data_IF_449247602684
#
_entry.id   IF_449247602684
#
_cell.length_a   1.000
_cell.length_b   1.000
_cell.length_c   1.000
_cell.angle_alpha   90.00
_cell.angle_beta   90.00
_cell.angle_gamma   90.00
#
_symmetry.space_group_name_H-M   'P 1'
#
loop_
_entity.id
_entity.type
_entity.pdbx_description
1 polymer ?
#
# COMPACT_ATOMS: atom_id res chain seq x y z
N UNK A 1 -12.17 -9.75 -9.54
CA UNK A 1 -12.96 -10.33 -8.36
C UNK A 1 -11.18 -10.13 -7.58
N UNK A 2 -11.52 -9.49 -6.22
CA UNK A 2 -10.22 -9.13 -5.33
C UNK A 2 -9.90 -10.73 -4.25
N UNK A 3 -10.82 -11.62 -4.76
CA UNK A 3 -10.92 -12.40 -3.63
C UNK A 3 -11.13 -13.95 -4.43
N UNK A 4 -9.78 -14.85 -4.53
CA UNK A 4 -9.29 -15.86 -5.01
C UNK A 4 -10.55 -16.65 -5.79
N UNK A 5 -10.90 -16.83 -6.57
CA UNK A 5 -11.97 -17.89 -7.09
C UNK A 5 -12.01 -19.00 -6.54
N UNK A 6 -10.71 -20.28 -6.29
CA UNK A 6 -10.85 -21.13 -5.34
C UNK A 6 -10.92 -20.88 -3.90
N UNK A 7 -10.84 -19.76 -3.66
CA UNK A 7 -12.22 -20.15 -1.64
C UNK A 7 -13.41 -20.42 -1.88
N UNK A 8 -14.26 -20.16 -3.28
CA UNK A 8 -15.53 -20.76 -3.78
C UNK A 8 -16.67 -19.79 -2.26
N UNK A 9 -16.19 -18.56 -2.18
CA UNK A 9 -17.39 -17.99 -1.35
C UNK A 9 -16.96 -18.35 -0.17
N UNK A 10 -16.32 -19.64 0.26
CA UNK A 10 -15.67 -19.72 1.82
C UNK A 10 -15.06 -18.58 2.55
N UNK A 11 -15.68 -17.76 2.70
CA UNK A 11 -15.12 -16.58 3.94
C UNK A 11 -16.21 -15.84 4.41
N UNK A 12 -15.54 -15.06 5.02
CA UNK A 12 -16.47 -13.95 5.59
C UNK A 12 -16.22 -12.51 4.70
N UNK A 13 -17.09 -12.01 4.32
CA UNK A 13 -16.84 -10.30 3.81
C UNK A 13 -16.00 -9.10 4.35
N UNK A 14 -16.53 -9.65 5.33
CA UNK A 14 -15.96 -8.50 6.53
C UNK A 14 -14.68 -8.73 6.67
N UNK A 15 -14.07 -9.90 7.11
CA UNK A 15 -12.83 -10.61 7.56
C UNK A 15 -11.73 -10.07 6.26
N UNK A 16 -12.73 -10.34 5.17
CA UNK A 16 -11.88 -10.14 4.08
C UNK A 16 -11.58 -8.52 3.20
N UNK A 17 -12.64 -7.59 4.14
CA UNK A 17 -12.58 -6.33 4.00
C UNK A 17 -11.11 -5.48 4.61
N UNK A 18 -11.48 -6.24 6.01
CA UNK A 18 -10.25 -5.96 7.01
C UNK A 18 -8.94 -6.49 6.39
N UNK A 19 -8.75 -7.64 6.36
CA UNK A 19 -7.21 -7.48 5.38
C UNK A 19 -7.11 -7.14 4.06
N UNK A 20 -7.60 -6.61 3.47
CA UNK A 20 -7.51 -6.14 3.03
C UNK A 20 -7.44 -4.26 3.19
N UNK A 21 -7.84 -3.63 3.56
CA UNK A 21 -7.44 -2.31 4.72
C UNK A 21 -5.98 -2.55 5.38
N UNK A 22 -5.54 -3.71 5.92
CA UNK A 22 -4.62 -3.99 6.38
C UNK A 22 -3.17 -3.81 5.39
N UNK A 23 -3.66 -4.89 4.63
CA UNK A 23 -2.83 -4.92 3.37
C UNK A 23 -2.31 -3.71 2.58
N UNK A 24 -3.94 -2.54 2.09
CA UNK A 24 -3.24 -1.58 1.85
C UNK A 24 -2.52 -1.14 2.95
N UNK A 25 -2.40 -0.60 4.29
CA UNK A 25 -1.58 0.05 5.38
C UNK A 25 -0.33 -0.33 5.57
N UNK A 26 -0.01 -1.89 5.14
CA UNK A 26 1.15 -2.12 4.93
C UNK A 26 2.36 -1.93 3.64
N UNK A 27 1.43 -2.08 2.46
CA UNK A 27 2.42 -1.43 1.44
C UNK A 27 2.35 0.28 1.13
N UNK A 28 1.83 1.11 1.90
CA UNK A 28 2.09 2.42 1.67
C UNK A 28 3.81 2.57 1.23
N UNK A 29 3.60 3.43 -0.03
CA UNK A 29 4.96 3.82 -0.81
C UNK A 29 6.00 4.42 0.58
N UNK A 30 5.73 5.48 1.29
CA UNK A 30 6.63 5.60 2.38
C UNK A 30 6.66 4.39 3.23
N UNK A 31 7.98 3.94 3.27
CA UNK A 31 8.24 3.08 4.59
C UNK A 31 7.94 3.16 6.12
N UNK A 32 7.97 4.52 6.34
CA UNK A 32 8.16 5.17 7.56
C UNK A 32 5.86 5.58 7.97
N UNK A 33 5.09 5.59 7.44
CA UNK A 33 3.98 5.58 6.55
C UNK A 33 3.33 3.40 7.65
N UNK A 34 3.90 2.79 7.06
CA UNK A 34 3.90 1.36 7.14
C UNK A 34 3.54 1.04 8.87
N UNK A 35 2.46 0.10 9.12
CA UNK A 35 2.45 -0.03 10.57
C UNK A 35 3.79 -0.87 10.95
N UNK A 36 3.95 -1.25 12.02
CA UNK A 36 4.67 -1.83 12.76
C UNK A 36 3.89 -3.49 12.61
N UNK A 37 4.58 -4.47 12.66
CA UNK A 37 4.27 -6.14 12.82
C UNK A 37 3.51 -6.11 13.81
N UNK A 38 4.17 -5.56 15.08
CA UNK A 38 3.35 -5.31 16.12
C UNK A 38 1.87 -4.73 16.29
N UNK A 39 1.91 -3.71 15.41
CA UNK A 39 0.45 -2.87 15.34
C UNK A 39 -0.28 -3.92 14.15
N UNK A 40 0.38 -4.34 13.03
CA UNK A 40 -0.48 -5.21 12.17
C UNK A 40 -1.02 -6.69 13.04
N UNK A 41 -0.62 -7.04 14.24
CA UNK A 41 -0.86 -8.46 14.58
C UNK A 41 -2.11 -7.70 15.59
N UNK A 42 -2.04 -6.59 16.20
CA UNK A 42 -3.07 -5.84 16.95
C UNK A 42 -4.36 -5.55 16.57
N UNK A 43 -4.54 -4.85 15.16
CA UNK A 43 -5.40 -5.09 14.16
C UNK A 43 -5.74 -6.07 14.16
N UNK A 44 -5.14 -7.28 13.67
CA UNK A 44 -5.73 -8.32 13.33
C UNK A 44 -6.30 -9.27 14.20
N UNK A 45 -6.17 -8.63 15.65
CA UNK A 45 -6.67 -9.13 16.81
C UNK A 45 -8.28 -8.52 16.88
N UNK A 46 -8.20 -7.62 16.30
CA UNK A 46 -9.62 -6.84 16.10
C UNK A 46 -9.74 -5.26 16.89
N UNK A 47 -8.42 -4.52 17.21
CA UNK A 47 -8.11 -3.63 17.81
C UNK A 47 -7.53 -2.67 16.62
N UNK A 48 -7.76 -1.65 16.85
CA UNK A 48 -6.99 -0.37 15.83
C UNK A 48 -7.07 0.38 14.70
N UNK A 49 -7.47 -0.79 14.02
CA UNK A 49 -8.06 -0.92 12.54
C UNK A 49 -8.47 0.19 12.03
N UNK A 50 -9.72 0.44 12.24
CA UNK A 50 -10.89 1.51 12.46
C UNK A 50 -10.89 3.00 12.29
N UNK A 51 -9.92 3.07 13.21
CA UNK A 51 -9.35 4.43 13.66
C UNK A 51 -8.06 4.88 12.89
N UNK A 52 -7.16 3.80 12.66
CA UNK A 52 -5.92 4.28 11.63
C UNK A 52 -6.74 4.30 9.92
N UNK A 53 -7.58 3.70 9.76
CA UNK A 53 -7.80 3.26 8.52
C UNK A 53 -8.88 4.93 8.54
N UNK A 54 -9.71 5.39 8.94
CA UNK A 54 -10.09 6.78 9.15
C UNK A 54 -9.17 7.47 9.02
N UNK A 55 -7.85 7.37 9.46
CA UNK A 55 -6.54 8.69 8.93
C UNK A 55 -6.09 8.55 7.97
N UNK A 56 -5.94 7.06 7.48
CA UNK A 56 -5.28 7.00 5.97
C UNK A 56 -6.48 7.43 5.26
N UNK A 57 -7.82 7.71 4.86
CA UNK A 57 -9.00 8.00 4.11
C UNK A 57 -8.97 9.14 3.65
N UNK A 58 -8.33 10.33 5.04
CA UNK A 58 -8.11 11.60 4.99
C UNK A 58 -7.18 11.91 4.57
N UNK A 59 -6.06 11.25 4.42
CA UNK A 59 -4.60 11.46 4.20
C UNK A 59 -4.86 11.33 2.67
N UNK A 60 -5.35 10.07 2.10
CA UNK A 60 -5.73 9.73 0.60
C UNK A 60 -6.49 10.64 -0.17
N UNK A 61 -7.40 11.34 0.30
CA UNK A 61 -8.30 11.99 -0.70
C UNK A 61 -7.80 13.36 -0.43
N UNK A 62 -6.61 13.61 0.49
CA UNK A 62 -5.83 14.88 0.22
C UNK A 62 -4.92 15.08 -0.93
N UNK A 63 -4.08 14.12 -1.32
CA UNK A 63 -3.40 13.57 -1.74
C UNK A 63 -3.64 13.74 -3.21
N UNK A 64 -4.88 13.03 -3.23
CA UNK A 64 -5.62 12.73 -4.52
C UNK A 64 -6.45 14.44 -5.11
N UNK A 65 -6.67 14.98 -4.15
CA UNK A 65 -6.82 16.37 -4.24
C UNK A 65 -6.00 17.47 -4.77
N UNK A 66 -4.12 17.20 -4.65
CA UNK A 66 -3.12 17.86 -4.98
C UNK A 66 -2.49 17.10 -6.26
N UNK A 67 -2.68 15.76 -6.09
CA UNK A 67 -2.52 15.02 -7.51
C UNK A 67 -4.04 15.59 -8.88
N UNK A 68 -4.82 16.19 -8.34
CA UNK A 68 -5.90 16.47 -9.53
C UNK A 68 -6.00 18.49 -9.78
N UNK A 69 -5.40 18.43 -8.68
CA UNK A 69 -4.85 20.05 -9.09
C UNK A 69 -3.78 20.68 -10.91
N UNK A 70 -4.38 21.72 -11.16
CA UNK A 70 -3.87 22.13 -12.14
C UNK A 70 -2.79 22.25 -12.27
N UNK A 71 -1.85 21.50 -12.49
CA UNK A 71 -0.07 21.79 -12.68
C UNK A 71 0.05 23.30 -13.34
N UNK A 72 0.81 24.47 -13.27
CA UNK A 72 0.60 25.56 -14.15
C UNK A 72 2.41 25.91 -14.51
N UNK A 73 2.91 24.78 -14.14
CA UNK A 73 4.20 24.56 -14.72
C UNK A 73 4.97 23.16 -14.43
N UNK A 74 5.52 22.09 -14.92
CA UNK A 74 6.64 21.26 -14.63
C UNK A 74 6.99 20.23 -15.82
N UNK A 75 7.81 20.84 -16.51
CA UNK A 75 8.72 20.38 -17.19
C UNK A 75 9.43 19.44 -16.56
N UNK A 76 8.85 18.06 -16.27
CA UNK A 76 9.51 16.58 -15.59
C UNK A 76 9.48 14.91 -15.86
N UNK A 77 8.57 15.29 -17.40
CA UNK A 77 8.89 13.91 -18.11
C UNK A 77 10.53 14.01 -18.41
N UNK A 78 11.09 14.14 -17.87
CA UNK A 78 12.50 13.35 -18.42
C UNK A 78 12.67 11.73 -17.64
N UNK A 79 11.91 11.38 -18.68
CA UNK A 79 12.19 9.65 -18.65
C UNK A 79 13.90 9.68 -18.84
N UNK A 80 14.09 8.73 -17.91
CA UNK A 80 15.07 8.02 -18.53
C UNK A 80 15.66 6.45 -17.28
N UNK A 81 14.99 6.10 -17.00
CA UNK A 81 14.89 4.43 -16.42
C UNK A 81 16.02 3.68 -17.48
N UNK A 82 17.29 4.43 -18.26
CA UNK A 82 18.11 3.97 -19.16
C UNK A 82 19.50 4.08 -18.19
N UNK A 83 19.75 3.22 -17.19
CA UNK A 83 21.20 2.83 -16.68
C UNK A 83 21.25 1.82 -15.04
N UNK A 84 20.34 1.13 -15.17
CA UNK A 84 20.77 -0.27 -14.30
C UNK A 84 21.52 -1.23 -15.02
N UNK A 85 22.60 -1.09 -14.90
CA UNK A 85 23.98 -1.89 -15.43
C UNK A 85 23.73 -2.90 -13.89
N UNK A 86 23.27 -4.58 -14.60
CA UNK A 86 23.21 -5.27 -13.44
C UNK A 86 24.47 -5.59 -12.77
N UNK A 87 24.73 -5.35 -11.94
CA UNK A 87 26.07 -5.96 -10.66
C UNK A 87 26.03 -7.54 -10.47
N UNK A 88 27.50 -7.77 -11.59
CA UNK A 88 27.43 -9.63 -11.56
C UNK A 88 28.08 -10.27 -10.27
N UNK A 89 27.28 -10.33 -9.17
CA UNK A 89 27.75 -11.32 -8.24
C UNK A 89 28.67 -12.61 -8.62
N UNK A 90 30.16 -12.26 -8.66
CA UNK A 90 31.46 -13.41 -9.20
C UNK A 90 30.43 -14.82 -7.82
N UNK A 91 30.74 -15.40 -8.86
CA UNK A 91 29.67 -17.24 -8.41
C UNK A 91 30.72 -17.69 -7.26
N UNK A 92 30.28 -18.70 -6.71
CA UNK A 92 30.66 -19.55 -5.44
C UNK A 92 32.19 -19.96 -5.74
N UNK A 93 33.25 -19.36 -4.55
CA UNK A 93 33.95 -20.15 -4.48
C UNK A 93 34.22 -21.33 -3.71
#
# INVERSE_FOLDING_TARGET
MLVDPDLQRNYVDAEVEQLIQVALLCTQGSPMERPKMSEVVRMLEGDGLAERWDEWQKVEVLRQEVELAPHPNSDWIVDSTENLHAVELSGPR
#
